data_IF_779520573968
#
_entry.id   IF_779520573968
#
_cell.length_a   1.000
_cell.length_b   1.000
_cell.length_c   1.000
_cell.angle_alpha   90.00
_cell.angle_beta   90.00
_cell.angle_gamma   90.00
#
_symmetry.space_group_name_H-M   'P 1'
#
loop_
_entity.id
_entity.type
_entity.pdbx_description
1 polymer ?
#
# COMPACT_ATOMS: atom_id res chain seq x y z
N UNK A 1 22.46 1.56 2.61
CA UNK A 1 21.71 1.75 3.92
C UNK A 1 19.98 1.05 3.34
N UNK A 2 19.74 0.26 4.28
CA UNK A 2 18.62 -0.61 4.25
C UNK A 2 17.09 0.27 3.95
N UNK A 3 16.32 0.07 3.46
CA UNK A 3 14.89 0.69 3.27
C UNK A 3 14.12 1.24 4.48
N UNK A 4 14.50 0.15 5.34
CA UNK A 4 13.82 0.21 6.68
C UNK A 4 14.45 1.76 7.42
N UNK A 5 15.76 1.48 7.64
CA UNK A 5 16.11 2.53 8.55
C UNK A 5 15.98 3.96 8.20
N UNK A 6 16.19 3.96 6.73
CA UNK A 6 15.61 5.42 6.16
C UNK A 6 14.36 5.78 6.98
N UNK A 7 13.52 4.96 6.74
CA UNK A 7 11.75 5.18 6.51
C UNK A 7 11.72 5.48 8.45
N UNK A 8 12.24 4.48 9.34
CA UNK A 8 12.24 5.06 10.69
C UNK A 8 13.23 6.37 11.10
N UNK A 9 13.93 6.86 10.38
CA UNK A 9 14.93 8.40 10.83
C UNK A 9 14.06 8.93 10.17
N UNK A 10 13.14 8.93 8.82
CA UNK A 10 12.68 9.80 8.58
C UNK A 10 11.16 10.06 9.33
N UNK A 11 10.65 9.56 9.67
CA UNK A 11 9.29 9.23 11.13
C UNK A 11 9.56 9.93 12.28
N UNK A 12 10.25 9.56 13.29
CA UNK A 12 11.74 9.91 14.20
C UNK A 12 12.16 11.65 13.90
N UNK A 13 12.56 12.07 12.79
CA UNK A 13 12.44 12.98 12.32
C UNK A 13 11.38 14.14 12.30
N UNK A 14 10.37 13.71 12.00
CA UNK A 14 9.14 13.97 12.25
C UNK A 14 8.06 13.95 13.18
N UNK A 15 8.73 13.65 14.54
CA UNK A 15 7.99 13.25 15.44
C UNK A 15 6.73 12.60 15.65
N UNK A 16 6.91 11.81 14.23
CA UNK A 16 5.24 11.00 14.53
C UNK A 16 5.49 9.80 15.16
N UNK A 17 4.35 9.42 15.87
CA UNK A 17 3.82 8.31 16.55
C UNK A 17 4.23 7.43 15.66
N UNK A 18 4.89 5.93 15.43
CA UNK A 18 5.07 4.12 15.02
C UNK A 18 5.29 3.56 16.03
N UNK A 19 4.90 2.21 15.49
CA UNK A 19 4.93 0.95 16.11
C UNK A 19 5.98 0.06 14.84
N UNK A 20 6.70 -0.98 15.22
CA UNK A 20 7.21 -1.31 13.81
C UNK A 20 7.14 -2.70 14.67
N UNK A 21 6.46 -4.23 14.02
CA UNK A 21 6.09 -4.92 14.47
C UNK A 21 6.77 -6.08 13.71
N UNK A 22 7.38 -7.29 13.87
CA UNK A 22 7.69 -8.74 12.56
C UNK A 22 6.91 -9.54 12.83
N UNK A 23 6.32 -10.24 11.99
CA UNK A 23 5.41 -10.90 11.58
C UNK A 23 5.84 -12.37 10.69
N UNK A 24 5.56 -13.38 10.92
CA UNK A 24 6.03 -14.62 10.09
C UNK A 24 6.00 -14.49 7.82
N UNK A 25 6.69 -14.22 7.36
CA UNK A 25 6.58 -14.10 6.26
C UNK A 25 4.93 -14.48 5.68
N UNK A 26 4.48 -13.85 4.76
CA UNK A 26 3.13 -13.51 4.32
C UNK A 26 3.56 -12.92 2.61
N UNK A 27 2.56 -13.46 1.84
CA UNK A 27 2.42 -13.77 0.66
C UNK A 27 1.16 -12.50 -0.09
N UNK A 28 0.09 -12.38 0.73
CA UNK A 28 -0.46 -11.65 0.51
C UNK A 28 -1.02 -10.39 1.25
N UNK A 29 -1.60 -9.95 0.80
CA UNK A 29 -1.92 -8.28 1.86
C UNK A 29 -2.75 -8.92 2.99
N UNK A 30 -3.86 -9.55 2.30
CA UNK A 30 -4.51 -10.02 3.55
C UNK A 30 -4.57 -11.44 4.04
N UNK A 31 -2.89 -11.72 4.22
CA UNK A 31 -2.52 -12.94 5.18
C UNK A 31 -1.63 -12.10 5.93
N UNK A 32 -0.91 -10.73 5.84
CA UNK A 32 0.02 -10.17 6.23
C UNK A 32 -1.21 -9.61 7.62
N UNK A 33 -2.58 -8.71 7.03
CA UNK A 33 -3.28 -7.92 7.95
C UNK A 33 -3.38 -8.99 9.07
N UNK A 34 -4.00 -10.49 8.81
CA UNK A 34 -3.51 -11.54 10.07
C UNK A 34 -2.91 -12.05 10.70
N UNK A 35 -2.01 -11.44 10.35
CA UNK A 35 -0.77 -11.99 10.99
C UNK A 35 -0.23 -10.93 11.70
N UNK A 36 -0.36 -9.68 11.69
CA UNK A 36 -0.67 -8.15 12.01
C UNK A 36 -1.63 -7.78 13.35
N UNK A 37 -2.47 -9.39 13.16
CA UNK A 37 -3.91 -9.36 14.26
C UNK A 37 -4.70 -8.15 13.69
N UNK A 38 -4.56 -7.37 12.28
CA UNK A 38 -5.28 -6.11 12.02
C UNK A 38 -6.68 -6.33 11.10
N UNK A 39 -7.31 -5.82 11.09
CA UNK A 39 -8.54 -6.28 10.56
C UNK A 39 -8.12 -5.78 9.10
N UNK A 40 -8.69 -6.75 8.04
CA UNK A 40 -8.03 -6.65 6.71
C UNK A 40 -8.34 -4.71 6.25
N UNK A 41 -9.84 -4.19 6.20
CA UNK A 41 -9.81 -3.33 5.95
C UNK A 41 -9.19 -2.22 6.93
N UNK A 42 -8.65 -2.18 7.56
CA UNK A 42 -7.72 -1.27 8.68
C UNK A 42 -6.00 -1.70 7.84
N UNK A 43 -5.61 -2.56 7.46
CA UNK A 43 -4.73 -2.50 6.79
C UNK A 43 -4.02 -1.79 5.23
N UNK A 44 -3.32 -1.28 5.19
CA UNK A 44 -3.49 -0.76 3.36
C UNK A 44 -2.68 -1.49 2.81
N UNK A 45 -3.13 -1.76 1.50
CA UNK A 45 -1.82 -2.47 0.53
C UNK A 45 -1.69 -1.41 -0.53
N UNK A 46 -0.60 -1.14 -1.18
CA UNK A 46 -0.84 -0.47 -2.62
C UNK A 46 -0.74 -1.35 -3.94
N UNK A 47 -1.12 -0.82 -4.67
CA UNK A 47 -1.43 -1.35 -6.34
C UNK A 47 -0.19 -0.56 -7.05
N UNK A 48 0.37 -0.40 -7.48
CA UNK A 48 1.11 0.52 -8.71
C UNK A 48 0.74 0.33 -10.27
N UNK A 49 -0.09 0.93 -10.58
CA UNK A 49 -0.61 1.50 -11.96
C UNK A 49 -0.04 2.49 -13.02
N UNK A 50 -0.29 2.15 -13.92
CA UNK A 50 0.91 2.77 -14.87
C UNK A 50 -0.09 2.99 -16.39
N UNK A 51 0.14 4.28 -16.62
CA UNK A 51 -0.89 5.13 -17.46
C UNK A 51 0.05 5.89 -18.57
N UNK A 52 -0.77 6.77 -19.40
CA UNK A 52 -0.32 8.38 -19.93
C UNK A 52 0.94 8.82 -19.83
N UNK A 53 -0.01 9.43 -18.15
CA UNK A 53 1.45 10.12 -17.39
C UNK A 53 2.03 9.49 -15.86
N UNK A 54 2.41 8.32 -16.50
CA UNK A 54 3.31 7.66 -16.05
C UNK A 54 3.06 6.40 -14.79
N UNK A 55 3.56 6.55 -13.40
CA UNK A 55 3.16 5.33 -12.70
C UNK A 55 2.21 6.30 -11.29
N UNK A 56 1.02 5.84 -10.93
CA UNK A 56 0.12 6.10 -9.66
C UNK A 56 -0.15 5.27 -8.65
N UNK A 57 -0.29 5.44 -7.67
CA UNK A 57 0.02 4.29 -6.42
C UNK A 57 -1.66 4.36 -6.12
N UNK A 58 -2.04 3.27 -6.27
CA UNK A 58 -3.59 2.80 -5.78
C UNK A 58 -3.89 2.59 -4.27
N UNK A 59 -3.58 3.25 -3.06
CA UNK A 59 -3.67 2.80 -1.77
C UNK A 59 -5.13 2.27 -1.22
N UNK A 60 -5.57 0.90 -0.95
CA UNK A 60 -6.58 0.16 -0.74
C UNK A 60 -6.41 -0.08 0.69
N UNK A 61 -7.46 -0.47 1.11
CA UNK A 61 -7.48 -1.76 2.31
C UNK A 61 -7.15 -3.04 1.76
N UNK A 62 -6.66 -4.12 2.53
CA UNK A 62 -5.98 -5.35 2.04
C UNK A 62 -7.43 -6.42 1.44
N UNK A 63 -8.43 -6.14 2.07
CA UNK A 63 -9.76 -6.89 1.71
C UNK A 63 -10.63 -6.43 0.23
N UNK A 64 -10.37 -5.23 0.03
CA UNK A 64 -10.18 -4.45 -1.51
C UNK A 64 -9.64 -4.84 -2.80
N UNK A 65 -10.39 -5.21 -3.82
CA UNK A 65 -9.64 -5.24 -5.41
C UNK A 65 -9.82 -3.75 -6.10
N UNK A 66 -8.56 -3.55 -6.31
CA UNK A 66 -8.70 -2.45 -7.51
C UNK A 66 -9.39 -2.39 -8.51
N UNK A 67 -10.20 -1.71 -8.88
CA UNK A 67 -11.39 -1.39 -10.11
C UNK A 67 -10.45 -0.69 -11.51
N UNK A 68 -9.94 -1.29 -12.38
CA UNK A 68 -9.21 -0.79 -13.48
C UNK A 68 -9.62 0.20 -14.10
N UNK A 69 -11.45 -0.51 -14.64
CA UNK A 69 -12.25 0.19 -15.34
C UNK A 69 -12.66 1.73 -14.68
N UNK A 70 -12.73 1.51 -13.08
CA UNK A 70 -13.28 3.26 -12.20
C UNK A 70 -12.22 3.79 -12.23
N UNK A 71 -10.88 3.08 -12.20
CA UNK A 71 -9.74 3.69 -12.29
C UNK A 71 -9.17 4.84 -13.82
N UNK A 72 -9.58 3.81 -14.90
CA UNK A 72 -9.70 4.48 -15.79
C UNK A 72 -10.68 5.91 -16.49
N UNK A 73 -11.99 5.24 -15.71
CA UNK A 73 -12.75 6.79 -15.86
C UNK A 73 -12.25 7.82 -15.14
N UNK A 74 -11.85 7.52 -13.23
CA UNK A 74 -11.18 8.50 -12.63
C UNK A 74 -10.08 9.20 -13.18
N UNK A 75 -9.47 8.78 -14.09
CA UNK A 75 -8.28 9.51 -14.59
C UNK A 75 -8.32 9.99 -16.12
N UNK A 76 -9.67 9.35 -16.70
CA UNK A 76 -10.17 9.80 -18.01
C UNK A 76 -9.35 9.03 -18.77
N UNK A 77 -8.64 8.22 -18.71
CA UNK A 77 -7.58 7.39 -19.92
C UNK A 77 -8.28 6.21 -19.94
N UNK A 78 -7.98 5.66 -21.58
CA UNK A 78 -8.70 4.50 -21.83
C UNK A 78 -7.13 3.31 -21.42
N UNK A 79 -5.79 3.88 -21.46
CA UNK A 79 -4.49 3.38 -21.06
C UNK A 79 -3.96 3.34 -20.05
N UNK A 80 -4.41 2.59 -18.99
CA UNK A 80 -4.06 2.46 -17.47
C UNK A 80 -4.35 0.34 -16.96
N UNK A 81 -3.02 0.23 -16.32
CA UNK A 81 -3.03 -1.38 -16.19
C UNK A 81 -2.23 -1.10 -14.79
#
# INVERSE_FOLDING_TARGET
MKTLDQLIAFLEMRDLAYRHDQHPLTYTARETARAEHAPPRCFAKVVIVHGQDGYAMAVLPADRIVDLDELRAAFGTHHLR
#
